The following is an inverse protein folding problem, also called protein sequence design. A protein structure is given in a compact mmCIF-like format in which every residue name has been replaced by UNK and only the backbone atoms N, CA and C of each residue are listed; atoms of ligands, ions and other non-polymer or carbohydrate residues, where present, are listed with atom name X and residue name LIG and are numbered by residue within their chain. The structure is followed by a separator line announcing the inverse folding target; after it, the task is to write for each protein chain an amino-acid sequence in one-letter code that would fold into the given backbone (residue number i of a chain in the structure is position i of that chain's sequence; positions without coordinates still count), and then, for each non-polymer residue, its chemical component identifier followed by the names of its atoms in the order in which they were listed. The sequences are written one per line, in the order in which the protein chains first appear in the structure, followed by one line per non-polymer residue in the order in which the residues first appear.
data_IF_069499388064
#
_entry.id   IF_069499388064
#
_cell.length_a   1.000
_cell.length_b   1.000
_cell.length_c   1.000
_cell.angle_alpha   90.00
_cell.angle_beta   90.00
_cell.angle_gamma   90.00
#
_symmetry.space_group_name_H-M   'P 1'
#
loop_
_entity.id
_entity.type
_entity.pdbx_description
1 polymer ?
#
# COMPACT_ATOMS: atom_id res chain seq x y z
N UNK A 1 -50.00 4.08 11.08
CA UNK A 1 -48.55 3.43 10.98
C UNK A 1 -47.52 3.16 10.10
N UNK A 2 -47.62 4.01 9.08
CA UNK A 2 -46.78 4.72 7.94
C UNK A 2 -45.37 5.55 8.59
N UNK A 3 -45.68 6.25 9.15
CA UNK A 3 -44.44 7.37 9.92
C UNK A 3 -43.28 6.12 9.95
N UNK A 4 -43.53 5.10 11.44
CA UNK A 4 -42.52 4.18 11.57
C UNK A 4 -41.74 2.98 10.96
N UNK A 5 -42.86 3.21 9.87
CA UNK A 5 -41.85 2.46 8.13
C UNK A 5 -40.99 3.11 7.82
N UNK A 6 -41.45 4.58 7.11
CA UNK A 6 -40.97 5.33 6.63
C UNK A 6 -39.22 5.94 7.74
N UNK A 7 -39.55 5.78 9.09
CA UNK A 7 -38.32 5.64 9.94
C UNK A 7 -37.20 4.77 9.53
N UNK A 8 -37.48 3.41 9.55
CA UNK A 8 -37.31 2.03 9.80
C UNK A 8 -36.36 2.32 8.71
N UNK A 9 -36.79 2.63 7.83
CA UNK A 9 -36.45 2.60 5.79
C UNK A 9 -35.14 4.01 5.86
N UNK A 10 -35.33 4.97 6.53
CA UNK A 10 -34.09 5.67 6.66
C UNK A 10 -32.84 5.24 7.60
N UNK A 11 -33.07 4.92 8.69
CA UNK A 11 -32.24 4.10 9.25
C UNK A 11 -31.33 3.16 8.71
N UNK A 12 -32.15 2.46 8.25
CA UNK A 12 -31.29 1.46 7.17
C UNK A 12 -30.50 1.78 6.15
N UNK A 13 -30.71 2.80 5.37
CA UNK A 13 -29.90 3.70 3.97
C UNK A 13 -29.34 4.24 4.63
N UNK A 14 -28.74 4.93 6.29
CA UNK A 14 -27.98 5.15 6.58
C UNK A 14 -26.81 4.52 6.77
N UNK A 15 -26.99 3.19 7.42
CA UNK A 15 -26.38 2.11 7.97
C UNK A 15 -25.64 1.14 6.87
N UNK A 16 -26.22 0.78 5.51
CA UNK A 16 -25.38 0.82 4.24
C UNK A 16 -24.68 1.62 3.76
N UNK A 17 -24.98 3.14 4.03
CA UNK A 17 -23.98 4.26 3.37
C UNK A 17 -22.69 4.19 3.98
N UNK A 18 -22.50 3.28 5.62
CA UNK A 18 -21.37 3.75 6.17
C UNK A 18 -19.93 2.76 6.13
N UNK A 19 -21.06 1.43 5.01
CA UNK A 19 -19.95 0.23 5.31
C UNK A 19 -19.60 0.58 3.78
N UNK A 20 -18.18 1.14 4.14
CA UNK A 20 -17.12 0.30 3.18
C UNK A 20 -15.90 1.26 2.85
N UNK A 21 -14.80 1.71 4.21
CA UNK A 21 -14.12 2.31 4.15
C UNK A 21 -12.60 1.23 3.89
N UNK A 22 -13.04 1.24 2.64
CA UNK A 22 -11.25 0.25 1.93
C UNK A 22 -10.29 0.78 2.82
N UNK A 23 -9.63 -0.15 3.63
CA UNK A 23 -8.24 -0.10 4.99
C UNK A 23 -7.46 -0.53 2.77
N UNK A 24 -7.13 0.12 2.61
CA UNK A 24 -5.97 0.07 1.95
C UNK A 24 -4.65 -0.88 2.88
N UNK A 25 -4.13 -1.64 2.57
CA UNK A 25 -3.22 -2.53 3.17
C UNK A 25 -2.00 -1.31 3.17
N UNK A 26 -1.27 -1.22 4.02
CA UNK A 26 -0.07 -0.19 3.57
C UNK A 26 0.98 -1.05 3.49
N UNK A 27 1.86 -1.01 2.37
CA UNK A 27 2.86 -1.93 1.36
C UNK A 27 4.36 -2.31 2.62
N UNK A 28 4.30 -3.73 2.59
CA UNK A 28 5.84 -3.82 3.09
C UNK A 28 6.56 -3.35 2.75
N UNK A 29 7.55 -2.77 3.41
CA UNK A 29 9.04 -2.06 3.11
C UNK A 29 10.28 -3.18 3.33
N UNK A 30 10.55 -3.38 2.53
CA UNK A 30 12.01 -4.25 2.78
C UNK A 30 13.29 -3.94 1.99
N UNK A 31 14.57 -3.90 2.47
CA UNK A 31 15.89 -3.72 2.07
C UNK A 31 16.27 -4.98 1.00
N UNK A 32 16.28 -4.64 -0.35
CA UNK A 32 16.61 -5.44 -1.54
C UNK A 32 18.31 -6.01 -0.83
N UNK A 33 18.09 -7.28 -0.40
CA UNK A 33 19.49 -8.14 -0.61
C UNK A 33 20.00 -8.18 -1.77
N UNK A 34 19.87 -8.08 -2.80
CA UNK A 34 20.30 -7.93 -4.13
C UNK A 34 21.15 -6.44 -4.72
N UNK A 35 20.07 -5.64 -4.47
CA UNK A 35 20.94 -4.44 -5.25
C UNK A 35 22.32 -3.88 -4.24
N UNK A 36 23.00 -3.76 -5.00
CA UNK A 36 24.87 -2.72 -4.67
C UNK A 36 24.41 -1.46 -4.25
N UNK A 37 24.61 -1.10 -3.13
CA UNK A 37 24.61 0.22 -2.73
C UNK A 37 25.84 1.08 -3.29
N UNK A 38 25.82 2.28 -3.17
CA UNK A 38 24.73 3.52 -3.06
C UNK A 38 23.73 3.26 -4.08
N UNK A 39 22.70 3.70 -3.65
CA UNK A 39 21.47 3.53 -4.60
C UNK A 39 21.19 4.34 -4.93
N UNK A 40 21.83 5.14 -6.43
CA UNK A 40 21.88 6.38 -7.15
C UNK A 40 20.90 6.80 -7.57
N UNK A 41 19.83 5.58 -8.25
CA UNK A 41 19.28 5.37 -9.31
C UNK A 41 18.21 4.37 -8.56
N UNK A 42 16.53 5.35 -8.62
CA UNK A 42 15.90 4.63 -7.51
C UNK A 42 15.17 4.00 -8.93
N UNK A 43 15.46 4.08 -10.72
CA UNK A 43 14.55 3.05 -11.43
C UNK A 43 15.27 2.01 -11.73
N UNK A 44 16.46 1.76 -11.67
CA UNK A 44 17.47 0.40 -11.36
C UNK A 44 17.12 -0.20 -10.12
N UNK A 45 16.74 0.66 -8.86
CA UNK A 45 16.21 -0.04 -8.00
C UNK A 45 14.93 -0.49 -8.18
N UNK A 46 14.07 -0.22 -8.41
CA UNK A 46 13.02 -0.58 -8.90
C UNK A 46 12.75 -1.35 -9.59
N UNK A 47 13.62 -2.03 -11.17
CA UNK A 47 13.59 -2.97 -12.10
C UNK A 47 14.20 -3.95 -11.04
N UNK A 48 15.09 -3.92 -10.14
CA UNK A 48 15.62 -4.87 -8.97
C UNK A 48 14.73 -5.72 -8.42
N UNK A 49 14.08 -4.88 -7.83
CA UNK A 49 13.02 -4.96 -6.64
C UNK A 49 11.91 -6.10 -7.27
N UNK A 50 11.24 -5.58 -8.37
CA UNK A 50 10.02 -5.81 -9.54
C UNK A 50 10.96 -7.47 -9.69
N UNK A 51 12.20 -7.20 -10.20
CA UNK A 51 12.65 -8.82 -11.16
C UNK A 51 13.13 -9.76 -9.61
N UNK A 52 13.72 -9.65 -8.86
CA UNK A 52 13.74 -10.44 -7.84
C UNK A 52 13.24 -10.59 -6.44
N UNK A 53 12.91 -9.57 -6.09
CA UNK A 53 12.06 -9.64 -4.94
C UNK A 53 10.95 -9.90 -4.64
N UNK A 54 10.10 -9.41 -5.97
CA UNK A 54 8.35 -9.86 -6.43
C UNK A 54 7.68 -8.68 -5.64
N UNK A 55 8.72 -7.55 -5.73
CA UNK A 55 7.63 -6.10 -5.63
C UNK A 55 6.99 -5.77 -6.64
N UNK A 56 6.14 -4.84 -5.76
CA UNK A 56 5.37 -3.84 -7.15
C UNK A 56 6.08 -2.90 -7.15
N UNK A 57 7.19 -2.48 -6.32
CA UNK A 57 7.71 -0.90 -6.24
C UNK A 57 8.93 -1.01 -5.83
N UNK A 58 9.96 0.04 -6.14
CA UNK A 58 10.86 0.08 -5.48
C UNK A 58 11.44 1.55 -5.37
N UNK A 59 12.76 2.00 -4.11
CA UNK A 59 12.96 3.57 -4.67
C UNK A 59 14.12 3.48 -3.37
N UNK A 60 14.83 4.40 -3.52
CA UNK A 60 16.33 4.82 -2.72
C UNK A 60 15.71 5.82 -1.59
N UNK A 61 16.41 5.02 -0.46
CA UNK A 61 16.34 5.85 0.85
C UNK A 61 17.07 5.80 1.56
N UNK A 62 17.52 6.35 2.95
CA UNK A 62 18.54 6.58 3.62
C UNK A 62 19.39 7.46 3.36
N UNK A 63 19.70 8.62 4.44
CA UNK A 63 20.78 9.74 4.44
C UNK A 63 21.91 9.70 3.39
N UNK A 64 22.89 9.38 4.13
CA UNK A 64 24.01 9.60 3.56
C UNK A 64 24.83 8.52 2.86
N UNK A 65 24.03 7.22 3.07
CA UNK A 65 24.79 5.79 2.46
C UNK A 65 23.40 5.75 2.08
N UNK A 66 22.57 6.21 0.43
CA UNK A 66 21.18 5.81 -0.10
C UNK A 66 21.27 4.10 -0.29
N UNK A 67 20.11 3.77 0.45
CA UNK A 67 20.44 1.71 0.08
C UNK A 67 18.71 2.22 -0.65
N UNK A 68 18.64 0.66 -2.00
CA UNK A 68 17.06 0.64 -1.80
C UNK A 68 16.64 -0.39 -1.62
N UNK A 69 15.18 0.30 -1.73
CA UNK A 69 13.90 -0.28 -0.57
C UNK A 69 12.67 -0.96 -1.57
N UNK A 70 12.50 -2.42 -1.59
CA UNK A 70 10.88 -2.77 -2.40
C UNK A 70 10.16 -2.79 -1.58
N UNK A 71 9.15 -2.72 -2.09
CA UNK A 71 7.14 -2.29 -1.94
C UNK A 71 7.09 -3.74 -1.98
N UNK A 72 6.16 -4.66 -1.03
CA UNK A 72 5.86 -5.58 -1.39
C UNK A 72 4.40 -5.38 -0.97
N UNK A 73 3.02 -5.96 -1.34
CA UNK A 73 1.89 -6.45 -0.92
C UNK A 73 1.86 -7.28 0.29
N UNK A 74 2.80 -8.28 0.41
CA UNK A 74 2.67 -9.11 1.38
C UNK A 74 4.27 -9.26 2.21
N UNK A 75 4.39 -9.45 3.29
CA UNK A 75 5.68 -10.21 4.08
C UNK A 75 5.83 -11.39 4.59
#
# INVERSE_FOLDING_TARGET
MEAKRAVMFMFLVIFVSWGTMKAEASPCVVESSVFKPPCLDSSSCKATCIKYDCAFDGGCGGGSDPQCFCYKRTC
#
